data_IF_148811990677
#
_entry.id   IF_148811990677
#
_cell.length_a   1.000
_cell.length_b   1.000
_cell.length_c   1.000
_cell.angle_alpha   90.00
_cell.angle_beta   90.00
_cell.angle_gamma   90.00
#
_symmetry.space_group_name_H-M   'P 1'
#
loop_
_entity.id
_entity.type
_entity.pdbx_description
1 polymer ?
#
# COMPACT_ATOMS: atom_id res chain seq x y z
N UNK A 1 12.07 -23.45 21.46
CA UNK A 1 11.39 -23.66 20.74
C UNK A 1 11.61 -23.25 19.23
N UNK A 2 11.70 -23.30 18.05
CA UNK A 2 12.05 -23.04 16.80
C UNK A 2 10.82 -22.93 16.01
N UNK A 3 11.15 -21.74 15.21
CA UNK A 3 10.20 -21.37 14.37
C UNK A 3 10.80 -20.00 13.32
N UNK A 4 10.12 -19.74 12.66
CA UNK A 4 10.17 -18.60 11.30
C UNK A 4 10.01 -17.00 11.40
N UNK A 5 11.19 -16.51 11.27
CA UNK A 5 11.24 -14.73 11.29
C UNK A 5 10.97 -14.42 10.04
N UNK A 6 9.85 -13.74 9.22
CA UNK A 6 9.65 -13.26 7.84
C UNK A 6 9.98 -11.97 7.93
N UNK A 7 9.86 -11.22 8.97
CA UNK A 7 9.76 -9.92 8.81
C UNK A 7 10.97 -8.84 8.66
N UNK A 8 12.06 -9.51 8.55
CA UNK A 8 13.33 -8.87 8.52
C UNK A 8 14.44 -9.15 7.04
N UNK A 9 13.53 -9.86 6.09
CA UNK A 9 13.96 -9.61 4.83
C UNK A 9 13.22 -8.96 3.62
N UNK A 10 12.03 -8.05 3.80
CA UNK A 10 12.03 -7.54 2.96
C UNK A 10 10.60 -8.14 2.10
N UNK A 11 10.34 -8.03 0.85
CA UNK A 11 9.15 -8.71 -0.06
C UNK A 11 9.20 -10.02 0.01
N UNK A 12 10.71 -10.45 -0.16
CA UNK A 12 10.87 -11.90 -0.27
C UNK A 12 10.20 -12.75 0.37
N UNK A 13 10.27 -12.82 1.45
CA UNK A 13 9.42 -13.74 2.26
C UNK A 13 8.12 -13.07 2.80
N UNK A 14 8.13 -11.80 2.51
CA UNK A 14 6.13 -11.59 2.54
C UNK A 14 5.76 -12.19 1.67
N UNK A 15 6.63 -12.40 0.43
CA UNK A 15 5.28 -13.09 -0.67
C UNK A 15 5.05 -14.58 -0.36
N UNK A 16 5.93 -15.14 0.40
CA UNK A 16 6.18 -16.33 0.78
C UNK A 16 4.93 -16.92 1.91
N UNK A 17 4.85 -15.67 2.93
CA UNK A 17 4.14 -16.20 4.20
C UNK A 17 3.06 -17.11 4.03
N UNK A 18 2.27 -16.64 2.93
CA UNK A 18 0.88 -17.16 2.83
C UNK A 18 1.04 -18.99 2.51
N UNK A 19 1.64 -19.10 1.95
CA UNK A 19 2.58 -20.19 1.42
C UNK A 19 2.88 -21.46 3.01
N UNK A 20 3.65 -20.79 3.38
CA UNK A 20 4.21 -21.23 5.02
C UNK A 20 3.50 -21.21 5.41
N UNK A 21 2.45 -20.38 5.96
CA UNK A 21 1.06 -20.58 6.77
C UNK A 21 0.19 -22.04 5.91
N UNK A 22 0.24 -22.10 4.49
CA UNK A 22 -0.64 -23.15 4.39
C UNK A 22 -0.04 -24.54 4.84
N UNK A 23 1.49 -24.23 4.84
CA UNK A 23 2.55 -25.61 5.10
C UNK A 23 2.44 -25.94 6.39
N UNK A 24 1.50 -24.79 7.32
CA UNK A 24 1.72 -25.21 9.15
C UNK A 24 3.09 -24.85 9.65
N UNK A 25 3.84 -24.59 8.70
CA UNK A 25 5.09 -23.62 9.05
C UNK A 25 4.88 -22.48 10.22
N UNK A 26 5.44 -22.51 11.70
CA UNK A 26 5.68 -21.90 12.62
C UNK A 26 6.12 -20.62 12.78
N UNK A 27 5.71 -19.69 11.85
CA UNK A 27 5.72 -18.20 11.94
C UNK A 27 5.82 -17.51 13.22
N UNK A 28 6.81 -16.63 13.90
CA UNK A 28 7.15 -15.82 14.64
C UNK A 28 6.45 -14.50 14.54
N UNK A 29 6.30 -13.85 15.64
CA UNK A 29 6.00 -12.15 15.41
C UNK A 29 4.65 -11.83 14.80
N UNK A 30 4.73 -11.00 13.47
CA UNK A 30 3.17 -10.89 12.81
C UNK A 30 2.98 -12.41 11.84
N UNK A 31 1.75 -12.74 12.24
CA UNK A 31 1.50 -13.80 11.30
C UNK A 31 1.02 -13.35 9.85
N UNK A 32 0.96 -14.64 9.17
CA UNK A 32 1.27 -13.98 7.68
C UNK A 32 0.02 -14.11 7.17
N UNK A 33 -1.95 -14.31 7.65
CA UNK A 33 -2.86 -13.32 7.71
C UNK A 33 -2.60 -11.98 7.86
N UNK A 34 -2.29 -11.10 8.58
CA UNK A 34 -1.53 -9.79 8.94
C UNK A 34 -0.63 -9.10 7.83
N UNK A 35 -0.02 -9.83 7.54
CA UNK A 35 1.24 -9.60 6.38
C UNK A 35 0.33 -9.38 4.93
N UNK A 36 -0.80 -10.28 5.15
CA UNK A 36 -1.14 -10.61 3.54
C UNK A 36 -2.34 -9.50 4.08
N UNK A 37 -3.04 -9.47 4.68
CA UNK A 37 -4.20 -7.94 4.81
C UNK A 37 -3.43 -6.79 4.97
N UNK A 38 -2.26 -6.82 5.18
CA UNK A 38 -1.41 -5.11 4.77
C UNK A 38 -0.70 -5.50 3.18
N UNK A 39 0.04 -5.89 2.52
CA UNK A 39 0.04 -6.11 1.46
C UNK A 39 -0.92 -6.28 0.10
N UNK A 40 -2.16 -6.47 0.65
CA UNK A 40 -3.38 -6.40 -0.28
C UNK A 40 -4.01 -5.59 -0.13
N UNK A 41 -3.82 -4.88 -1.30
CA UNK A 41 -4.37 -3.20 -1.02
C UNK A 41 -6.01 -3.39 -0.55
N UNK A 42 -6.80 -3.96 -1.64
CA UNK A 42 -8.03 -4.14 -1.48
C UNK A 42 -8.62 -4.58 0.18
N UNK A 43 -7.61 -5.51 0.36
CA UNK A 43 -8.28 -5.86 2.62
C UNK A 43 -7.57 -4.74 2.89
N UNK A 44 -6.44 -4.35 3.11
CA UNK A 44 -6.35 -2.74 3.57
C UNK A 44 -6.80 -1.99 3.77
N UNK A 45 -7.52 -1.55 2.37
CA UNK A 45 -8.33 -0.12 2.40
C UNK A 45 -9.90 -0.30 3.19
N UNK A 46 -10.25 -1.76 2.83
CA UNK A 46 -11.47 -2.32 3.69
C UNK A 46 -11.06 -2.50 5.05
N UNK A 47 -10.39 -3.17 5.50
CA UNK A 47 -9.50 -2.71 6.74
C UNK A 47 -10.33 -1.39 7.69
N UNK A 48 -9.40 -0.43 7.12
CA UNK A 48 -9.71 1.17 7.03
C UNK A 48 -11.28 1.42 7.14
N UNK A 49 -12.06 1.41 6.11
CA UNK A 49 -13.16 1.38 6.33
C UNK A 49 -13.93 0.88 7.52
N UNK A 50 -13.68 -0.11 7.60
CA UNK A 50 -14.21 -0.98 8.97
C UNK A 50 -13.85 -0.46 10.17
N UNK A 51 -12.36 0.31 10.25
CA UNK A 51 -12.42 1.05 11.35
C UNK A 51 -12.74 2.42 11.52
N UNK A 52 -13.70 2.85 10.61
CA UNK A 52 -13.48 4.11 10.47
C UNK A 52 -11.98 4.63 10.12
N UNK A 53 -11.61 5.19 9.67
CA UNK A 53 -10.08 5.41 9.42
C UNK A 53 -10.37 5.95 7.79
N UNK A 54 -10.19 6.98 7.82
CA UNK A 54 -10.14 7.93 6.94
C UNK A 54 -9.15 7.89 6.02
N UNK A 55 -9.97 7.70 4.73
CA UNK A 55 -8.73 7.55 3.13
C UNK A 55 -9.30 8.25 2.03
N UNK A 56 -8.53 8.23 0.99
CA UNK A 56 -8.94 8.85 0.06
C UNK A 56 -10.21 7.87 -0.62
N UNK A 57 -11.29 8.52 -1.51
CA UNK A 57 -12.00 7.81 -1.96
C UNK A 57 -11.16 6.51 -3.24
N UNK A 58 -11.49 5.53 -2.61
CA UNK A 58 -10.72 4.43 -3.64
C UNK A 58 -11.74 3.38 -3.76
N UNK A 59 -11.80 2.26 -4.89
CA UNK A 59 -12.13 1.38 -5.99
C UNK A 59 -11.35 0.33 -5.89
N UNK A 60 -11.37 -0.96 -6.28
CA UNK A 60 -11.02 -1.82 -6.27
C UNK A 60 -11.83 -2.34 -8.05
N UNK A 61 -10.56 -1.92 -9.04
CA UNK A 61 -11.06 -2.42 -10.62
C UNK A 61 -10.80 -3.41 -11.42
N UNK A 62 -11.72 -4.17 -12.15
CA UNK A 62 -10.65 -5.04 -12.85
C UNK A 62 -10.56 -4.15 -14.18
N UNK A 63 -11.60 -3.16 -14.85
CA UNK A 63 -11.53 -2.86 -16.23
C UNK A 63 -11.57 -1.65 -16.46
N UNK A 64 -10.74 -1.12 -17.70
CA UNK A 64 -10.34 0.19 -17.95
C UNK A 64 -11.49 1.28 -18.15
N UNK A 65 -12.65 0.46 -18.75
CA UNK A 65 -13.93 1.51 -18.67
C UNK A 65 -14.20 1.97 -17.35
N UNK A 66 -14.34 0.40 -16.24
CA UNK A 66 -14.55 0.97 -14.56
C UNK A 66 -13.78 1.90 -14.22
N UNK A 67 -12.58 1.67 -14.60
CA UNK A 67 -11.35 2.90 -13.88
C UNK A 67 -11.27 4.28 -14.37
N UNK A 68 -11.82 4.73 -15.37
CA UNK A 68 -12.13 6.30 -16.16
C UNK A 68 -13.24 6.65 -15.48
N UNK A 69 -14.31 5.82 -15.22
CA UNK A 69 -15.53 6.08 -14.71
C UNK A 69 -15.38 6.41 -13.80
N UNK A 70 -14.48 6.00 -12.77
CA UNK A 70 -14.62 6.16 -11.42
C UNK A 70 -13.67 7.57 -11.61
N UNK A 71 -12.13 7.37 -12.16
CA UNK A 71 -11.96 8.41 -11.93
C UNK A 71 -12.19 9.70 -12.40
N UNK A 72 -13.51 10.02 -13.22
CA UNK A 72 -13.94 11.09 -13.68
C UNK A 72 -14.96 11.62 -12.70
N UNK A 73 -15.27 10.41 -11.90
CA UNK A 73 -16.14 11.05 -10.83
C UNK A 73 -15.11 11.26 -9.24
N UNK A 74 -14.20 10.70 -9.41
CA UNK A 74 -13.13 11.40 -8.42
C UNK A 74 -12.51 12.32 -8.21
N UNK A 75 -12.16 12.67 -9.82
CA UNK A 75 -11.34 14.07 -10.30
C UNK A 75 -10.02 13.08 -10.28
N UNK A 76 -9.53 13.91 -11.08
CA UNK A 76 -8.16 13.67 -11.51
C UNK A 76 -7.08 14.61 -10.66
N UNK A 77 -5.69 14.56 -9.81
CA UNK A 77 -5.51 13.69 -10.34
C UNK A 77 -5.71 12.30 -9.12
N UNK A 78 -5.31 10.67 -9.71
CA UNK A 78 -6.01 9.72 -9.46
C UNK A 78 -4.47 8.94 -9.40
N UNK A 79 -4.33 7.68 -7.71
CA UNK A 79 -3.25 6.97 -7.75
C UNK A 79 -3.97 5.70 -8.13
N UNK A 80 -2.90 5.04 -9.18
CA UNK A 80 -2.70 3.56 -9.04
C UNK A 80 -1.91 2.98 -8.78
N UNK A 81 -2.29 2.06 -8.04
CA UNK A 81 -1.76 1.25 -6.65
C UNK A 81 -1.78 -0.40 -7.42
N UNK A 82 -1.15 -1.27 -8.10
CA UNK A 82 -0.68 -2.81 -7.84
C UNK A 82 -1.23 -3.44 -6.82
N UNK A 83 -1.62 -4.05 -6.09
CA UNK A 83 -1.03 -5.16 -5.14
C UNK A 83 0.50 -6.33 -4.80
N UNK A 84 0.69 -6.55 -4.13
CA UNK A 84 1.67 -6.79 -3.77
C UNK A 84 3.33 -6.44 -4.93
N UNK A 85 3.59 -5.37 -4.81
CA UNK A 85 4.54 -4.26 -5.49
C UNK A 85 5.13 -3.65 -4.70
N UNK A 86 6.31 -3.99 -4.22
CA UNK A 86 7.26 -2.83 -3.55
C UNK A 86 7.77 -1.49 -4.52
N UNK A 87 8.06 -0.50 -3.47
CA UNK A 87 8.88 0.43 -4.14
C UNK A 87 8.50 1.26 -5.02
N UNK A 88 7.02 1.26 -5.07
CA UNK A 88 6.48 2.43 -6.08
C UNK A 88 6.85 1.97 -7.76
N UNK A 89 7.62 0.49 -7.94
CA UNK A 89 7.81 0.51 -9.22
C UNK A 89 6.68 -0.11 -10.50
N UNK A 90 5.30 0.14 -10.17
CA UNK A 90 4.13 0.37 -10.56
C UNK A 90 3.45 0.95 -9.94
N UNK A 91 3.38 2.31 -9.23
CA UNK A 91 2.31 2.76 -8.36
C UNK A 91 2.90 4.35 -9.45
N UNK A 92 1.51 4.79 -10.31
CA UNK A 92 1.16 6.13 -11.25
C UNK A 92 0.26 6.79 -10.85
N UNK A 93 1.12 8.30 -10.72
CA UNK A 93 -0.05 9.02 -10.79
C UNK A 93 -1.07 9.17 -12.16
N UNK A 94 -2.11 9.12 -12.21
CA UNK A 94 -2.54 9.41 -13.31
C UNK A 94 -3.05 10.91 -13.79
N UNK A 95 -2.90 11.51 -14.42
CA UNK A 95 -3.89 13.24 -14.80
C UNK A 95 -4.84 12.97 -15.79
N UNK A 96 -4.85 12.27 -16.21
CA UNK A 96 -5.98 12.03 -17.58
C UNK A 96 -6.14 10.81 -17.62
N UNK A 97 -7.64 10.27 -18.52
CA UNK A 97 -7.63 9.18 -19.48
C UNK A 97 -6.60 8.39 -19.82
N UNK A 98 -5.86 8.84 -20.65
CA UNK A 98 -4.37 8.60 -21.45
C UNK A 98 -3.42 8.26 -20.61
N UNK A 99 -3.45 8.88 -19.27
CA UNK A 99 -2.19 8.46 -18.62
C UNK A 99 -2.79 6.42 -18.21
N UNK A 100 -4.28 6.39 -17.67
CA UNK A 100 -4.76 5.48 -16.90
C UNK A 100 -4.98 4.35 -17.74
N UNK A 101 -4.71 4.63 -19.46
CA UNK A 101 -4.80 3.42 -20.04
C UNK A 101 -3.08 2.98 -19.98
N UNK A 102 -2.10 3.83 -20.23
CA UNK A 102 -0.97 3.86 -20.35
C UNK A 102 -0.61 2.85 -19.46
N UNK A 103 -0.84 3.09 -18.17
CA UNK A 103 -0.64 2.78 -17.02
C UNK A 103 -1.25 1.39 -16.65
N UNK A 104 -2.45 1.23 -17.22
CA UNK A 104 -3.51 -0.43 -16.75
C UNK A 104 -3.15 -1.14 -17.66
N UNK A 105 -2.24 -0.98 -19.01
CA UNK A 105 -2.03 -1.85 -20.24
C UNK A 105 -0.45 -1.90 -19.45
N UNK A 106 0.30 -1.40 -18.89
CA UNK A 106 1.20 -1.78 -18.36
C UNK A 106 1.13 -2.80 -16.93
N UNK A 107 0.24 -2.19 -16.32
CA UNK A 107 0.01 -2.81 -15.05
C UNK A 107 -0.51 -4.46 -15.38
N UNK A 108 -1.48 -4.53 -16.31
CA UNK A 108 -1.98 -5.71 -17.04
C UNK A 108 -0.85 -6.83 -17.44
N UNK A 109 0.54 -6.43 -18.00
CA UNK A 109 1.28 -7.01 -18.45
C UNK A 109 2.16 -7.62 -17.25
N UNK A 110 2.27 -6.96 -15.93
CA UNK A 110 2.77 -7.28 -14.72
C UNK A 110 2.11 -8.30 -13.89
N UNK A 111 0.58 -7.95 -13.93
CA UNK A 111 -0.27 -8.41 -13.27
C UNK A 111 -1.84 -9.00 -14.36
N UNK A 112 -1.60 -10.10 -14.88
CA UNK A 112 -2.74 -10.55 -15.61
C UNK A 112 -4.37 -11.30 -14.75
N UNK A 113 -3.86 -11.36 -13.83
CA UNK A 113 -5.24 -11.97 -12.66
C UNK A 113 -5.54 -10.85 -11.36
N UNK A 114 -4.61 -9.60 -11.17
CA UNK A 114 -4.93 -9.16 -10.13
C UNK A 114 -5.70 -7.64 -10.59
N UNK A 115 -7.05 -7.25 -9.42
CA UNK A 115 -7.55 -6.22 -9.82
C UNK A 115 -6.39 -5.39 -9.12
N UNK A 116 -6.53 -3.92 -9.52
CA UNK A 116 -5.73 -2.62 -9.55
C UNK A 116 -6.46 -1.61 -8.50
N UNK A 117 -5.95 -1.69 -7.22
CA UNK A 117 -6.70 -0.17 -6.68
C UNK A 117 -6.22 0.72 -6.93
N UNK A 118 -7.26 1.89 -7.19
CA UNK A 118 -6.85 3.14 -7.76
C UNK A 118 -7.70 4.07 -6.54
N UNK A 119 -7.36 5.16 -6.19
CA UNK A 119 -7.41 6.32 -5.30
C UNK A 119 -7.31 7.81 -5.44
N UNK A 120 -8.16 8.53 -5.11
CA UNK A 120 -8.00 9.92 -5.73
C UNK A 120 -6.82 10.77 -4.77
N UNK A 121 -5.64 10.82 -5.54
CA UNK A 121 -4.68 11.40 -5.21
C UNK A 121 -4.84 13.01 -4.14
N UNK A 122 -3.81 12.55 -3.61
CA UNK A 122 -3.68 14.33 -2.36
C UNK A 122 -3.04 15.12 -2.85
N UNK A 123 -3.29 16.10 -3.50
CA UNK A 123 -1.83 16.82 -4.00
C UNK A 123 -1.72 18.28 -2.39
N UNK A 124 -0.87 18.53 -2.70
CA UNK A 124 -0.73 19.46 -1.12
C UNK A 124 -0.14 19.10 -0.07
N UNK A 125 -0.56 17.53 -0.04
CA UNK A 125 -0.57 17.31 1.28
C UNK A 125 1.16 17.01 2.02
N UNK A 126 0.86 17.25 3.02
CA UNK A 126 2.26 16.46 4.30
C UNK A 126 2.07 15.27 4.32
N UNK A 127 3.06 14.90 4.10
CA UNK A 127 3.43 12.91 4.39
C UNK A 127 3.78 12.86 5.51
N UNK A 128 3.37 11.70 6.84
CA UNK A 128 4.06 10.97 7.95
C UNK A 128 4.28 10.04 7.83
N UNK A 129 5.48 9.17 8.69
CA UNK A 129 5.90 7.87 8.36
C UNK A 129 5.53 7.48 10.03
N UNK A 130 5.20 6.21 10.36
CA UNK A 130 4.91 6.47 11.88
C UNK A 130 5.79 4.82 11.62
N UNK A 131 7.05 4.94 12.20
CA UNK A 131 7.87 3.47 13.10
C UNK A 131 7.11 2.73 14.33
N UNK A 132 6.75 1.62 14.14
CA UNK A 132 6.19 1.43 16.01
C UNK A 132 6.73 -0.18 15.65
N UNK A 133 6.77 -0.47 17.78
CA UNK A 133 7.10 -1.37 17.90
C UNK A 133 5.38 -1.99 18.68
N UNK A 134 4.94 -3.27 18.12
CA UNK A 134 4.14 -3.35 19.73
C UNK A 134 3.46 -4.93 19.73
N UNK A 135 2.98 -5.04 20.78
CA UNK A 135 3.12 -6.31 21.78
C UNK A 135 1.71 -6.21 22.55
N UNK A 136 0.88 -7.30 22.12
CA UNK A 136 -0.42 -7.72 22.83
C UNK A 136 -1.61 -6.41 22.85
N UNK A 137 -1.43 -5.65 21.58
CA UNK A 137 -2.41 -5.01 21.80
C UNK A 137 -2.04 -2.95 21.94
N UNK A 138 -0.51 -3.16 22.78
CA UNK A 138 0.28 -1.75 23.51
C UNK A 138 0.92 -1.76 22.36
N UNK A 139 1.31 -0.24 21.92
CA UNK A 139 2.51 0.76 21.27
C UNK A 139 3.72 0.65 22.71
N UNK A 140 4.86 -0.53 22.09
CA UNK A 140 5.89 -0.02 23.28
C UNK A 140 6.83 0.97 22.74
N UNK A 141 7.25 1.35 21.32
CA UNK A 141 8.02 2.43 21.07
C UNK A 141 7.68 2.64 19.77
N UNK A 142 7.25 4.45 19.23
CA UNK A 142 6.90 4.93 18.28
C UNK A 142 8.15 6.02 17.57
N UNK A 143 8.11 5.94 16.40
CA UNK A 143 9.03 7.02 15.87
C UNK A 143 8.17 7.88 14.95
N UNK A 144 8.00 8.92 14.67
CA UNK A 144 7.31 9.70 14.00
C UNK A 144 8.35 10.53 13.36
N UNK A 145 8.24 10.35 11.93
CA UNK A 145 8.98 11.21 11.05
C UNK A 145 8.27 12.18 9.65
N UNK A 146 8.54 13.14 9.40
CA UNK A 146 7.84 14.22 8.46
C UNK A 146 8.72 14.27 7.41
N UNK A 147 7.97 14.00 5.94
CA UNK A 147 8.80 14.08 4.85
C UNK A 147 8.75 15.86 4.59
N UNK A 148 10.18 16.11 4.31
CA UNK A 148 10.36 17.92 3.76
C UNK A 148 9.42 17.81 2.40
N UNK A 149 9.44 16.93 1.11
CA UNK A 149 8.51 16.56 0.37
C UNK A 149 7.05 16.68 0.66
N UNK A 150 6.20 16.78 -0.45
CA UNK A 150 5.08 16.87 0.17
C UNK A 150 4.35 15.33 -0.42
N UNK A 151 3.28 14.91 0.00
CA UNK A 151 2.93 13.69 -0.84
C UNK A 151 3.07 13.16 -2.33
N UNK A 152 3.45 11.87 -2.66
CA UNK A 152 3.91 12.11 -3.76
C UNK A 152 5.43 11.55 -4.30
N UNK A 153 5.90 12.20 -3.52
CA UNK A 153 7.59 11.41 -3.74
C UNK A 153 8.04 10.42 -2.63
N UNK A 154 8.04 9.22 -3.81
CA UNK A 154 8.32 7.97 -2.74
C UNK A 154 8.98 7.94 -1.55
N UNK A 155 8.64 7.52 -0.39
CA UNK A 155 9.51 7.70 1.24
C UNK A 155 10.79 7.83 0.82
N UNK A 156 11.52 6.04 0.12
CA UNK A 156 12.91 5.75 -0.31
C UNK A 156 13.17 6.73 -1.07
N UNK A 157 13.06 7.46 -1.75
CA UNK A 157 13.67 8.75 -2.19
C UNK A 157 13.01 10.02 -1.62
N UNK A 158 12.35 9.97 -0.60
CA UNK A 158 12.40 11.50 0.27
C UNK A 158 13.22 11.83 1.23
N UNK A 159 13.09 13.19 1.57
CA UNK A 159 13.89 13.91 2.91
C UNK A 159 13.32 13.90 4.26
N UNK A 160 13.74 13.04 4.85
CA UNK A 160 12.88 13.19 6.30
C UNK A 160 13.08 13.48 7.80
N UNK A 161 12.63 13.87 8.36
CA UNK A 161 12.69 14.86 9.46
C UNK A 161 11.88 13.94 10.75
N UNK A 162 12.86 14.01 12.17
CA UNK A 162 12.57 13.22 13.30
C UNK A 162 12.81 13.86 14.28
N UNK A 163 12.36 14.54 15.57
CA UNK A 163 10.78 14.23 14.75
C UNK A 163 9.92 15.44 14.18
N UNK A 164 8.85 15.36 13.70
CA UNK A 164 8.02 16.47 12.67
C UNK A 164 8.28 17.62 13.16
N UNK A 165 8.52 19.19 12.05
CA UNK A 165 8.42 20.49 12.43
C UNK A 165 7.11 21.12 12.50
N UNK A 166 6.86 20.59 11.95
CA UNK A 166 4.99 21.65 11.53
C UNK A 166 3.69 20.90 12.48
#
# INVERSE_FOLDING_TARGET
SDGIILSMGGQLPNNIAMDLHRQQAKVLGTSPESIDSAENRFKFSRMLDRKGILQPRWKELTNLKSAIEFCEEAGYPCLVRPSYVLSGAAMNVAYSNQDLETYLNAASLVSKEHPVVISKFLTEAKEIDVDAVAADGEILCMAVSEHVENAGVHSGDATLVTPPQD
#
